data_IF_822615395635
#
_entry.id   IF_822615395635
#
_cell.length_a   1.000
_cell.length_b   1.000
_cell.length_c   1.000
_cell.angle_alpha   90.00
_cell.angle_beta   90.00
_cell.angle_gamma   90.00
#
_symmetry.space_group_name_H-M   'P 1'
#
loop_
_entity.id
_entity.type
_entity.pdbx_description
1 polymer ?
#
# COMPACT_ATOMS: atom_id res chain seq x y z
N UNK A 1 -10.53 -17.87 26.02
CA UNK A 1 -10.34 -16.62 26.32
C UNK A 1 -9.78 -15.63 25.42
N UNK A 2 -10.83 -14.58 25.00
CA UNK A 2 -10.97 -13.49 24.03
C UNK A 2 -9.15 -12.71 24.44
N UNK A 3 -8.31 -12.43 23.58
CA UNK A 3 -7.30 -12.68 23.24
C UNK A 3 -6.66 -11.00 22.80
N UNK A 4 -6.19 -9.90 23.98
CA UNK A 4 -6.07 -8.75 23.34
C UNK A 4 -5.23 -8.14 22.57
N UNK A 5 -5.14 -7.69 21.86
CA UNK A 5 -3.57 -7.21 20.68
C UNK A 5 -3.59 -5.87 20.60
N UNK A 6 -2.81 -5.13 21.25
CA UNK A 6 -2.57 -3.78 21.08
C UNK A 6 -1.44 -3.68 19.38
N UNK A 7 -1.95 -2.84 18.64
CA UNK A 7 -1.63 -2.65 17.28
C UNK A 7 -0.73 -1.36 18.00
N UNK A 8 0.20 -0.92 16.93
CA UNK A 8 1.36 0.41 16.60
C UNK A 8 1.01 0.52 15.22
N UNK A 9 0.68 2.14 15.05
CA UNK A 9 0.36 2.35 13.70
C UNK A 9 0.81 4.28 14.09
N UNK A 10 1.55 4.36 12.73
CA UNK A 10 1.57 5.91 12.72
C UNK A 10 0.46 6.73 12.51
N UNK A 11 -0.55 6.40 11.75
CA UNK A 11 -2.04 7.03 11.79
C UNK A 11 -3.07 6.15 11.73
N UNK A 12 -4.44 6.64 11.90
CA UNK A 12 -5.37 5.66 11.57
C UNK A 12 -6.45 6.51 11.44
N UNK A 13 -7.50 6.09 10.89
CA UNK A 13 -8.93 6.31 10.47
C UNK A 13 -9.52 7.50 11.70
N UNK A 14 -10.65 8.63 10.92
CA UNK A 14 -10.88 8.41 9.52
C UNK A 14 -9.84 9.37 8.91
N UNK A 15 -8.89 9.76 9.44
CA UNK A 15 -8.15 10.70 8.42
C UNK A 15 -6.18 10.49 8.63
N UNK A 16 -5.39 10.84 7.27
CA UNK A 16 -4.47 10.04 7.07
C UNK A 16 -4.41 8.53 6.77
N UNK A 17 -4.98 8.14 5.73
CA UNK A 17 -5.08 6.85 5.24
C UNK A 17 -3.97 6.91 4.44
N UNK A 18 -3.41 4.84 4.48
CA UNK A 18 -2.43 4.69 3.50
C UNK A 18 -2.94 3.32 3.56
N UNK A 19 -2.30 2.61 2.69
CA UNK A 19 -2.09 0.84 2.45
C UNK A 19 -1.86 0.28 3.98
N UNK A 20 -1.39 0.89 4.94
CA UNK A 20 -1.24 0.17 5.59
C UNK A 20 -2.03 0.34 7.10
N UNK A 21 -2.98 1.33 7.18
CA UNK A 21 -4.25 1.76 7.82
C UNK A 21 -5.63 0.99 7.35
N UNK A 22 -5.25 0.96 5.77
CA UNK A 22 -5.99 -0.07 5.32
C UNK A 22 -6.23 -1.39 5.45
N UNK A 23 -4.55 -2.16 5.37
CA UNK A 23 -4.55 -3.39 5.85
C UNK A 23 -5.27 -3.55 7.75
N UNK A 24 -4.58 -2.67 8.44
CA UNK A 24 -5.28 -2.77 9.91
C UNK A 24 -6.51 -3.09 9.75
N UNK A 25 -7.96 -2.24 9.41
CA UNK A 25 -9.03 -2.21 9.03
C UNK A 25 -9.62 -3.19 8.26
N UNK A 26 -9.13 -3.81 7.21
CA UNK A 26 -9.65 -5.08 6.80
C UNK A 26 -9.60 -5.60 7.49
N UNK A 27 -8.34 -6.20 7.86
CA UNK A 27 -8.03 -7.60 8.62
C UNK A 27 -8.97 -7.54 9.98
N UNK A 28 -8.69 -6.41 10.73
CA UNK A 28 -9.42 -6.65 12.00
C UNK A 28 -11.09 -6.68 12.44
N UNK A 29 -11.81 -5.81 11.20
CA UNK A 29 -13.08 -5.77 11.13
C UNK A 29 -13.87 -7.27 10.33
N UNK A 30 -12.84 -8.10 9.83
CA UNK A 30 -13.13 -9.48 9.29
C UNK A 30 -12.85 -10.64 10.65
N UNK A 31 -11.86 -10.00 11.48
CA UNK A 31 -12.25 -11.08 12.58
C UNK A 31 -13.02 -10.52 13.61
N UNK A 32 -13.40 -12.11 13.98
CA UNK A 32 -14.21 -11.79 15.42
C UNK A 32 -14.09 -11.15 17.08
N UNK A 33 -14.52 -10.29 16.79
CA UNK A 33 -14.55 -9.77 18.04
C UNK A 33 -15.07 -10.66 19.42
N UNK A 34 -15.08 -11.88 19.37
CA UNK A 34 -15.46 -12.69 20.60
C UNK A 34 -13.99 -13.25 20.72
N UNK A 35 -13.01 -13.37 19.47
CA UNK A 35 -11.79 -14.27 19.51
C UNK A 35 -10.52 -12.88 19.85
N UNK A 36 -10.73 -11.80 19.49
CA UNK A 36 -9.86 -10.75 19.65
C UNK A 36 -10.26 -9.52 19.71
N UNK A 37 -9.65 -8.76 20.52
CA UNK A 37 -9.77 -7.25 21.14
C UNK A 37 -8.89 -6.60 20.74
N UNK A 38 -9.01 -5.84 20.13
CA UNK A 38 -7.63 -4.79 19.30
C UNK A 38 -7.74 -3.31 19.87
N UNK A 39 -6.59 -3.05 20.48
CA UNK A 39 -6.18 -1.47 20.56
C UNK A 39 -5.16 -1.04 19.68
N UNK A 40 -5.23 0.07 18.89
CA UNK A 40 -4.12 0.87 18.37
C UNK A 40 -4.08 2.19 19.25
N UNK A 41 -2.44 2.59 19.00
CA UNK A 41 -1.58 3.39 19.50
C UNK A 41 -1.23 4.27 18.03
N UNK A 42 -2.04 5.31 18.05
CA UNK A 42 -1.21 6.03 16.91
C UNK A 42 -1.60 7.51 17.14
N UNK A 43 -1.01 8.83 16.40
CA UNK A 43 -0.59 10.40 16.82
C UNK A 43 -2.05 10.62 16.35
N UNK A 44 -2.28 11.71 17.28
CA UNK A 44 -3.58 12.42 17.06
C UNK A 44 -3.72 13.65 15.86
N UNK A 45 -2.42 14.34 15.55
CA UNK A 45 -2.58 14.68 14.57
C UNK A 45 -3.48 16.18 14.18
N UNK A 46 -4.74 15.66 14.35
CA UNK A 46 -5.72 16.65 14.24
C UNK A 46 -6.81 16.67 15.64
N UNK A 47 -6.76 18.12 16.37
CA UNK A 47 -7.23 18.06 17.75
C UNK A 47 -9.36 18.43 17.40
N UNK A 48 -9.96 18.04 16.23
CA UNK A 48 -11.08 17.61 16.36
C UNK A 48 -11.30 16.56 16.54
N UNK A 49 -10.52 15.11 16.35
CA UNK A 49 -10.51 13.84 16.73
C UNK A 49 -10.23 13.75 18.33
N UNK A 50 -11.43 12.96 18.58
CA UNK A 50 -11.26 12.64 20.02
C UNK A 50 -10.18 11.41 20.65
N UNK A 51 -9.84 11.61 21.98
CA UNK A 51 -8.08 10.98 22.54
C UNK A 51 -8.56 9.45 22.08
N UNK A 52 -9.59 8.88 22.51
CA UNK A 52 -10.21 7.78 22.23
C UNK A 52 -10.70 7.52 21.70
N UNK A 53 -11.35 6.34 20.83
CA UNK A 53 -12.83 5.99 19.83
C UNK A 53 -12.50 4.76 19.43
N UNK A 54 -13.57 4.11 19.19
CA UNK A 54 -13.96 2.75 18.91
C UNK A 54 -14.06 3.12 17.15
N UNK A 55 -13.32 2.76 16.18
CA UNK A 55 -13.61 2.20 14.55
C UNK A 55 -13.48 1.05 14.59
N UNK A 56 -14.71 0.72 13.85
CA UNK A 56 -15.08 -1.02 13.31
C UNK A 56 -14.56 -1.79 14.92
N UNK A 57 -13.86 -2.81 14.54
CA UNK A 57 -13.37 -3.77 15.61
C UNK A 57 -11.96 -3.39 16.40
N UNK A 58 -11.64 -2.05 16.19
CA UNK A 58 -10.34 -1.17 16.92
C UNK A 58 -10.79 -0.03 17.89
N UNK A 59 -10.36 -0.20 18.80
CA UNK A 59 -10.34 0.76 20.14
C UNK A 59 -8.79 1.39 20.03
N UNK A 60 -9.00 2.78 19.52
CA UNK A 60 -8.27 3.92 18.64
C UNK A 60 -7.51 4.19 20.06
N UNK A 61 -6.31 4.55 20.71
CA UNK A 61 -5.53 5.61 21.51
C UNK A 61 -4.90 6.54 20.29
N UNK A 62 -5.14 7.81 20.76
CA UNK A 62 -4.53 8.55 20.01
C UNK A 62 -3.51 9.89 21.10
N UNK A 63 -2.23 9.52 20.56
CA UNK A 63 -1.26 10.18 21.32
C UNK A 63 -0.96 11.74 20.65
N UNK A 64 -0.03 12.36 21.05
CA UNK A 64 0.81 13.47 20.46
C UNK A 64 0.50 14.75 20.46
N UNK A 65 0.89 15.74 19.31
CA UNK A 65 0.63 17.05 19.44
C UNK A 65 -0.46 17.30 18.41
N UNK A 66 -1.43 17.91 18.64
CA UNK A 66 -2.25 18.55 17.66
C UNK A 66 -2.49 19.50 17.11
N UNK A 67 -2.94 20.04 15.72
CA UNK A 67 -3.66 21.49 14.97
C UNK A 67 -4.91 21.35 14.70
N UNK A 68 -5.68 22.31 14.42
CA UNK A 68 -7.00 22.01 14.12
C UNK A 68 -7.12 21.31 12.30
N UNK A 69 -7.53 20.72 12.17
CA UNK A 69 -8.12 20.12 11.01
C UNK A 69 -6.91 20.55 9.80
N UNK A 70 -5.75 19.81 10.09
CA UNK A 70 -4.78 19.96 9.66
C UNK A 70 -4.48 19.00 8.01
N UNK A 71 -3.68 19.46 6.87
CA UNK A 71 -3.82 18.90 5.55
C UNK A 71 -2.77 17.87 5.88
N UNK A 72 -2.82 16.99 4.86
CA UNK A 72 -0.91 16.26 4.67
C UNK A 72 0.42 17.33 4.56
N UNK A 73 0.30 18.38 3.84
CA UNK A 73 1.11 19.00 3.89
C UNK A 73 1.56 19.75 5.22
N UNK A 74 0.69 19.85 6.22
CA UNK A 74 0.79 20.57 7.23
C UNK A 74 1.34 19.40 8.59
N UNK A 75 1.28 17.80 8.25
CA UNK A 75 2.38 16.60 8.75
C UNK A 75 3.46 16.95 8.57
N UNK A 76 4.08 17.83 7.49
CA UNK A 76 5.49 18.22 7.63
C UNK A 76 5.76 19.38 8.23
N UNK A 77 5.05 20.14 8.46
CA UNK A 77 5.25 21.52 9.73
C UNK A 77 5.16 21.49 11.13
N UNK A 78 6.19 22.14 11.84
CA UNK A 78 5.89 22.38 13.14
C UNK A 78 4.47 22.70 13.74
N UNK A 79 4.19 22.13 14.42
CA UNK A 79 4.32 20.95 15.49
C UNK A 79 4.52 19.99 15.39
N UNK A 80 3.51 19.32 14.04
CA UNK A 80 2.58 18.48 13.90
C UNK A 80 4.26 17.11 13.43
N UNK A 81 5.51 18.06 12.62
CA UNK A 81 6.29 17.01 12.16
C UNK A 81 7.48 16.24 13.53
N UNK A 82 7.09 16.99 14.74
CA UNK A 82 7.40 16.26 16.15
C UNK A 82 6.49 15.22 16.59
N UNK A 83 5.80 14.77 16.19
CA UNK A 83 4.76 13.58 16.50
C UNK A 83 5.56 12.56 15.75
N UNK A 84 6.24 12.52 14.42
CA UNK A 84 6.86 11.19 13.84
C UNK A 84 8.02 11.26 14.24
N UNK A 85 8.99 12.34 14.77
CA UNK A 85 10.20 12.05 15.65
C UNK A 85 9.79 11.46 17.08
N UNK A 86 8.97 11.87 18.18
CA UNK A 86 8.45 11.38 19.28
C UNK A 86 8.15 10.32 19.60
N UNK A 87 7.25 9.93 18.32
CA UNK A 87 6.35 8.55 18.39
C UNK A 87 7.12 7.36 18.61
N UNK A 88 8.30 7.05 19.02
CA UNK A 88 9.35 5.78 18.85
C UNK A 88 9.42 5.92 20.54
N UNK A 89 8.80 6.96 20.98
CA UNK A 89 8.83 7.15 22.71
C UNK A 89 7.53 7.32 23.48
N UNK A 90 7.02 7.92 22.57
CA UNK A 90 5.42 8.26 23.40
C UNK A 90 4.54 7.11 23.21
N UNK A 91 4.59 6.60 22.04
CA UNK A 91 3.95 5.01 22.21
C UNK A 91 4.25 4.33 22.46
N UNK A 92 5.42 3.65 22.81
CA UNK A 92 6.05 3.01 24.27
C UNK A 92 6.01 3.57 25.68
N UNK A 93 5.02 4.57 25.81
CA UNK A 93 5.00 5.49 27.38
C UNK A 93 3.29 5.15 26.86
N UNK A 94 2.79 5.10 26.18
CA UNK A 94 1.07 4.84 25.82
C UNK A 94 0.60 4.02 26.01
N UNK A 95 1.30 2.82 25.44
CA UNK A 95 1.24 1.45 25.12
C UNK A 95 1.48 0.81 26.71
N UNK A 96 2.81 1.12 27.45
CA UNK A 96 3.28 0.57 28.82
C UNK A 96 1.80 0.99 30.02
N UNK A 97 1.31 1.83 30.00
CA UNK A 97 0.46 2.45 30.88
C UNK A 97 -0.81 1.83 30.55
N UNK A 98 -1.37 1.56 29.30
CA UNK A 98 -2.59 0.77 28.84
C UNK A 98 -2.51 -0.49 29.06
N UNK A 99 -1.34 -0.84 29.10
CA UNK A 99 -0.79 -2.56 29.42
C UNK A 99 -1.35 -2.61 30.98
N UNK A 100 -0.76 -1.84 32.00
CA UNK A 100 -1.48 -1.78 33.18
C UNK A 100 -3.02 -1.96 33.66
N UNK A 101 -3.99 -1.75 32.30
CA UNK A 101 -5.18 -1.56 32.88
C UNK A 101 -5.88 -2.78 31.86
N UNK A 102 -5.32 -3.01 30.93
CA UNK A 102 -5.77 -4.08 30.10
C UNK A 102 -5.10 -5.14 29.71
N UNK A 103 -3.98 -5.53 29.60
CA UNK A 103 -3.03 -6.51 30.48
C UNK A 103 -3.20 -7.07 28.51
N UNK A 104 -2.52 -7.06 27.60
CA UNK A 104 -2.49 -7.15 26.59
C UNK A 104 -1.51 -8.51 26.28
N UNK A 105 -2.08 -9.38 25.67
CA UNK A 105 -1.39 -11.04 25.16
C UNK A 105 -0.35 -10.25 24.04
N UNK A 106 -0.59 -9.79 22.84
CA UNK A 106 0.24 -9.67 22.36
C UNK A 106 0.13 -8.04 22.14
N UNK A 107 1.51 -7.69 20.97
CA UNK A 107 1.54 -6.46 20.49
C UNK A 107 1.83 -6.35 18.66
N UNK A 108 1.26 -5.51 18.12
CA UNK A 108 1.34 -6.12 16.71
C UNK A 108 1.51 -4.68 15.70
N UNK A 109 2.95 -4.74 15.21
CA UNK A 109 3.75 -3.74 14.90
C UNK A 109 3.36 -3.64 13.22
N UNK A 110 3.03 -2.33 12.57
CA UNK A 110 2.75 -2.36 11.66
C UNK A 110 4.47 -1.21 10.92
N UNK A 111 4.53 -1.75 9.78
CA UNK A 111 6.16 -1.35 9.59
C UNK A 111 7.01 -0.99 9.83
N UNK A 112 8.24 -1.41 10.30
CA UNK A 112 9.49 -1.62 11.19
C UNK A 112 10.01 -0.21 11.15
N UNK A 113 10.25 0.50 10.14
CA UNK A 113 10.73 2.02 10.40
C UNK A 113 9.95 2.82 11.10
N UNK A 114 8.00 2.32 11.41
CA UNK A 114 7.45 3.45 11.52
C UNK A 114 7.40 2.80 13.26
N UNK A 115 7.14 2.04 13.79
CA UNK A 115 6.09 1.29 14.32
C UNK A 115 7.13 0.38 15.73
N UNK A 116 8.34 -0.48 14.55
CA UNK A 116 9.35 -1.30 15.27
C UNK A 116 10.14 -0.98 16.61
N UNK A 117 10.44 0.21 16.59
CA UNK A 117 11.10 0.71 17.87
C UNK A 117 10.63 0.52 19.29
N UNK A 118 9.04 1.24 19.32
CA UNK A 118 8.24 1.14 20.51
C UNK A 118 7.82 -0.48 20.58
N UNK A 119 7.76 -1.36 19.69
CA UNK A 119 6.98 -2.60 19.52
C UNK A 119 8.09 -3.13 20.37
N UNK A 120 9.59 -3.19 20.12
CA UNK A 120 10.52 -3.97 20.57
C UNK A 120 10.74 -3.81 22.15
N UNK A 121 10.88 -2.33 22.11
CA UNK A 121 11.09 -1.69 23.54
C UNK A 121 9.99 -2.77 24.59
N UNK A 122 8.58 -1.97 23.78
CA UNK A 122 7.45 -3.22 24.56
C UNK A 122 7.96 -4.61 24.94
N UNK A 123 7.65 -5.34 23.99
CA UNK A 123 8.45 -7.04 23.90
C UNK A 123 9.52 -6.96 25.16
N UNK A 124 11.01 -6.23 24.85
CA UNK A 124 11.56 -6.03 25.94
C UNK A 124 11.11 -5.66 27.48
N UNK A 125 10.44 -4.91 27.74
CA UNK A 125 9.57 -4.81 28.97
C UNK A 125 9.02 -5.54 29.57
N UNK A 126 7.88 -6.35 28.31
CA UNK A 126 7.18 -7.78 29.10
C UNK A 126 7.36 -8.34 28.13
N UNK A 127 8.25 -9.87 28.02
CA UNK A 127 8.57 -10.66 27.35
C UNK A 127 7.43 -11.93 26.97
N UNK A 128 6.64 -11.57 28.10
CA UNK A 128 5.43 -12.43 27.99
C UNK A 128 4.74 -12.24 27.10
N UNK A 129 4.89 -10.94 26.70
CA UNK A 129 3.70 -10.67 25.66
C UNK A 129 4.43 -10.71 24.40
N UNK A 130 3.37 -11.52 23.42
CA UNK A 130 3.89 -12.35 22.40
C UNK A 130 3.64 -11.00 21.41
N UNK A 131 4.96 -11.04 20.09
CA UNK A 131 4.97 -9.76 19.66
C UNK A 131 4.94 -10.18 17.85
N UNK A 132 4.12 -9.62 16.65
CA UNK A 132 3.98 -9.56 15.57
C UNK A 132 4.66 -8.41 15.13
N UNK A 133 5.68 -8.40 13.50
CA UNK A 133 6.05 -7.18 12.94
C UNK A 133 5.87 -7.40 11.64
N UNK A 134 4.64 -6.37 11.22
CA UNK A 134 4.24 -6.68 9.97
C UNK A 134 5.07 -5.86 9.04
N UNK A 135 5.91 -6.08 7.96
CA UNK A 135 6.44 -5.25 6.91
C UNK A 135 5.70 -5.17 5.63
N UNK A 136 5.61 -3.78 5.51
CA UNK A 136 4.61 -2.91 4.33
C UNK A 136 5.72 -1.83 3.72
N UNK A 137 6.85 -1.80 3.92
CA UNK A 137 7.72 -0.62 3.58
C UNK A 137 7.80 -0.47 2.00
N UNK A 138 7.37 0.35 1.16
CA UNK A 138 7.56 0.51 -0.14
C UNK A 138 8.49 1.55 -0.76
N UNK A 139 9.41 1.55 0.50
CA UNK A 139 10.95 2.71 0.17
C UNK A 139 12.06 2.02 0.36
N UNK A 140 12.64 1.83 -0.34
CA UNK A 140 14.30 1.02 -0.66
C UNK A 140 14.34 0.29 0.68
N UNK A 141 14.92 -0.74 1.42
CA UNK A 141 15.52 -0.98 2.91
C UNK A 141 16.26 -0.42 3.27
N UNK A 142 17.77 0.33 1.83
CA UNK A 142 18.56 0.68 2.45
C UNK A 142 18.67 2.45 2.73
N UNK A 143 17.36 2.85 1.98
CA UNK A 143 17.17 4.16 2.62
C UNK A 143 16.63 4.32 4.09
N UNK A 144 15.76 3.16 4.28
CA UNK A 144 15.15 2.75 5.36
C UNK A 144 15.87 2.53 6.49
N UNK A 145 16.93 1.83 6.64
CA UNK A 145 18.12 1.58 7.41
C UNK A 145 19.03 2.54 7.36
N UNK A 146 19.61 3.35 6.56
CA UNK A 146 20.14 4.82 6.68
C UNK A 146 19.25 5.75 7.29
N UNK A 147 18.19 5.76 7.32
CA UNK A 147 17.29 6.84 8.19
C UNK A 147 17.14 6.13 9.69
N UNK A 148 16.98 5.19 9.69
CA UNK A 148 16.71 4.58 11.33
C UNK A 148 17.73 4.26 11.61
N UNK A 149 19.09 4.62 11.33
CA UNK A 149 20.76 4.42 12.31
C UNK A 149 20.60 5.38 13.62
N UNK A 150 20.19 6.46 13.70
CA UNK A 150 19.74 7.10 14.79
C UNK A 150 19.52 6.21 16.20
N UNK A 151 18.54 5.55 15.59
CA UNK A 151 17.87 3.98 16.75
C UNK A 151 18.97 3.12 16.19
N UNK A 152 19.93 3.03 16.01
CA UNK A 152 20.93 1.84 16.00
C UNK A 152 20.13 0.50 16.26
N UNK A 153 20.85 -0.17 17.31
CA UNK A 153 20.47 -1.63 18.00
C UNK A 153 19.19 -1.63 18.41
N UNK A 154 17.79 -0.51 18.46
CA UNK A 154 16.82 -0.64 18.78
C UNK A 154 15.91 -0.87 17.33
N UNK A 155 16.71 -0.20 16.62
CA UNK A 155 15.59 -0.86 15.44
C UNK A 155 15.87 -2.20 14.88
N UNK A 156 17.14 -2.61 14.95
CA UNK A 156 17.73 -4.06 14.61
C UNK A 156 16.72 -4.83 15.87
N UNK A 157 16.65 -4.20 17.02
CA UNK A 157 15.73 -4.84 17.93
C UNK A 157 14.11 -5.62 17.43
N UNK A 158 14.03 -4.46 16.47
CA UNK A 158 12.06 -4.80 16.01
C UNK A 158 12.13 -6.05 15.42
N UNK A 159 13.26 -6.53 14.95
CA UNK A 159 13.69 -7.43 14.15
C UNK A 159 13.35 -8.74 14.68
N UNK A 160 14.47 -8.77 15.75
CA UNK A 160 15.13 -9.90 16.20
C UNK A 160 14.48 -10.59 17.68
N UNK A 161 13.42 -9.52 18.01
CA UNK A 161 12.69 -9.57 18.99
C UNK A 161 11.48 -9.98 18.56
N UNK A 162 10.74 -10.01 17.21
CA UNK A 162 9.46 -10.65 17.19
C UNK A 162 9.20 -11.64 16.87
N UNK A 163 8.17 -12.42 17.34
CA UNK A 163 7.64 -13.91 17.51
C UNK A 163 7.58 -14.41 16.33
N UNK A 164 6.63 -13.77 15.59
CA UNK A 164 6.49 -13.79 14.11
C UNK A 164 6.41 -12.16 13.59
N UNK A 165 7.34 -12.37 12.24
CA UNK A 165 7.33 -11.37 10.76
C UNK A 165 6.67 -11.72 10.07
N UNK A 166 5.10 -11.29 9.95
CA UNK A 166 4.61 -11.66 8.37
C UNK A 166 4.95 -10.17 7.51
N UNK A 167 5.04 -10.81 6.59
CA UNK A 167 5.62 -9.49 4.96
C UNK A 167 4.38 -9.63 3.62
N UNK A 168 4.44 -8.85 3.32
CA UNK A 168 3.42 -8.31 2.49
C UNK A 168 3.92 -8.94 0.72
N UNK A 169 5.46 -9.16 0.93
CA UNK A 169 5.59 -9.87 -0.41
C UNK A 169 6.87 -10.42 0.17
N UNK A 170 7.62 -11.64 -0.90
CA UNK A 170 8.97 -12.17 -1.19
C UNK A 170 9.89 -10.96 -0.82
N UNK A 171 10.00 -9.82 -1.69
CA UNK A 171 10.99 -8.77 -1.14
C UNK A 171 11.60 -8.41 0.42
N UNK A 172 10.50 -8.36 1.12
CA UNK A 172 10.44 -7.95 2.21
C UNK A 172 10.60 -8.98 3.44
N UNK A 173 10.33 -10.27 2.77
CA UNK A 173 10.76 -11.31 3.58
C UNK A 173 12.07 -11.85 3.56
N UNK A 174 12.81 -11.62 2.67
CA UNK A 174 14.38 -11.20 2.32
C UNK A 174 15.07 -10.25 3.27
N UNK A 175 14.22 -9.11 3.30
CA UNK A 175 14.97 -8.14 3.89
C UNK A 175 15.08 -8.78 5.71
N UNK A 176 13.62 -9.19 5.96
CA UNK A 176 13.53 -9.61 7.60
C UNK A 176 14.78 -10.34 8.33
N UNK A 177 14.94 -11.35 7.14
CA UNK A 177 15.99 -12.41 7.07
C UNK A 177 17.64 -11.33 7.31
N UNK A 178 17.58 -10.60 6.48
CA UNK A 178 18.80 -9.55 5.94
C UNK A 178 19.40 -8.76 7.68
N UNK A 179 17.85 -8.19 8.64
CA UNK A 179 18.02 -7.75 9.49
C UNK A 179 18.05 -8.68 11.00
N UNK A 180 18.43 -10.03 10.83
CA UNK A 180 18.65 -10.68 11.75
C UNK A 180 17.40 -11.27 12.12
N UNK A 181 16.09 -11.62 11.40
CA UNK A 181 15.24 -12.27 12.21
C UNK A 181 15.77 -13.93 11.71
N UNK A 182 15.28 -14.06 12.92
CA UNK A 182 16.19 -16.06 12.97
C UNK A 182 14.53 -16.98 12.71
N UNK A 183 13.60 -16.53 12.31
CA UNK A 183 12.34 -17.37 12.15
C UNK A 183 11.81 -17.55 10.56
N UNK A 184 11.02 -18.01 10.37
CA UNK A 184 10.56 -18.25 8.75
C UNK A 184 9.56 -16.93 8.86
N UNK A 185 9.69 -15.88 7.89
CA UNK A 185 8.91 -15.05 7.40
C UNK A 185 7.51 -15.51 6.78
N UNK A 186 6.12 -14.60 7.47
CA UNK A 186 5.01 -15.28 7.07
C UNK A 186 4.43 -14.31 5.86
N UNK A 187 4.04 -15.17 4.80
CA UNK A 187 4.16 -13.79 3.02
C UNK A 187 2.86 -14.18 3.13
N UNK A 188 2.12 -12.82 4.21
CA UNK A 188 0.89 -12.46 3.61
C UNK A 188 0.45 -11.22 2.58
N UNK A 189 -0.11 -11.24 1.69
CA UNK A 189 0.33 -10.07 1.06
C UNK A 189 -1.15 -8.85 1.68
N UNK A 190 -0.85 -7.81 0.97
CA UNK A 190 -2.10 -7.13 0.95
C UNK A 190 -3.58 -7.20 0.28
N UNK A 191 -4.11 -7.01 0.33
CA UNK A 191 -5.59 -7.15 -0.77
C UNK A 191 -6.34 -6.06 -1.16
N UNK A 192 -7.33 -6.44 -1.88
CA UNK A 192 -8.34 -5.64 -2.61
C UNK A 192 -9.68 -6.17 -2.22
N UNK A 193 -10.96 -5.26 -2.29
CA UNK A 193 -12.05 -5.54 -2.15
C UNK A 193 -12.59 -6.32 -3.33
N UNK A 194 -12.43 -7.21 -3.30
CA UNK A 194 -12.66 -8.24 -5.08
C UNK A 194 -14.12 -7.43 -5.75
N UNK A 195 -15.12 -7.99 -4.43
CA UNK A 195 -16.33 -7.07 -4.87
C UNK A 195 -16.37 -5.82 -5.50
N UNK A 196 -15.76 -4.96 -5.05
CA UNK A 196 -15.63 -3.52 -5.72
C UNK A 196 -15.33 -3.03 -6.44
N UNK A 197 -14.13 -4.02 -7.65
CA UNK A 197 -13.29 -3.93 -8.67
C UNK A 197 -13.69 -4.59 -9.13
N UNK A 198 -14.83 -5.56 -8.90
CA UNK A 198 -15.35 -6.78 -10.07
C UNK A 198 -16.60 -6.40 -10.70
N UNK A 199 -17.33 -5.12 -9.99
CA UNK A 199 -18.64 -4.80 -10.08
C UNK A 199 -18.79 -4.52 -11.53
N UNK A 200 -19.66 -4.65 -12.13
CA UNK A 200 -20.48 -3.90 -13.43
C UNK A 200 -20.69 -2.58 -13.29
N UNK A 201 -20.28 -1.91 -14.35
CA UNK A 201 -21.33 -0.80 -14.51
C UNK A 201 -21.87 -0.68 -15.97
N UNK A 202 -22.72 0.39 -16.13
CA UNK A 202 -22.99 0.17 -17.65
C UNK A 202 -22.81 0.90 -18.47
N UNK A 203 -22.81 1.19 -19.73
CA UNK A 203 -22.21 1.66 -20.59
C UNK A 203 -22.45 3.18 -20.50
N UNK A 204 -23.44 3.48 -20.22
CA UNK A 204 -23.97 4.85 -19.63
C UNK A 204 -22.97 5.32 -18.05
N UNK A 205 -22.82 5.00 -17.57
CA UNK A 205 -21.79 5.33 -16.50
C UNK A 205 -20.69 5.12 -16.83
N UNK A 206 -20.39 4.29 -17.90
CA UNK A 206 -18.55 3.99 -18.35
C UNK A 206 -18.55 5.28 -19.44
N UNK A 207 -19.41 5.44 -20.37
CA UNK A 207 -19.45 6.78 -21.17
C UNK A 207 -19.38 8.25 -20.21
N UNK A 208 -20.09 8.54 -18.85
CA UNK A 208 -20.10 9.78 -18.54
C UNK A 208 -19.10 9.80 -18.11
N UNK A 209 -18.09 9.11 -17.41
CA UNK A 209 -16.78 8.56 -17.01
C UNK A 209 -15.87 9.04 -18.23
N UNK A 210 -15.87 8.50 -18.79
CA UNK A 210 -15.60 8.87 -20.40
C UNK A 210 -15.30 10.27 -20.92
N UNK A 211 -16.51 10.72 -20.78
CA UNK A 211 -16.49 12.50 -20.77
C UNK A 211 -16.05 12.98 -20.14
N UNK A 212 -16.19 12.98 -18.86
CA UNK A 212 -15.26 13.44 -17.80
C UNK A 212 -13.94 13.19 -18.33
N UNK A 213 -12.98 12.24 -18.58
CA UNK A 213 -11.90 12.45 -19.15
C UNK A 213 -11.58 13.03 -20.28
N UNK A 214 -12.68 13.59 -21.36
CA UNK A 214 -12.43 14.20 -22.45
C UNK A 214 -11.67 12.98 -23.52
N UNK A 215 -12.07 11.38 -23.11
CA UNK A 215 -11.90 10.70 -23.99
C UNK A 215 -12.77 10.46 -25.19
N UNK A 216 -12.58 10.61 -26.51
CA UNK A 216 -12.96 10.51 -27.86
C UNK A 216 -12.65 9.20 -28.40
N UNK A 217 -14.27 8.50 -29.04
CA UNK A 217 -13.60 7.24 -29.77
C UNK A 217 -12.51 7.17 -30.65
N UNK A 218 -11.65 6.02 -30.19
CA UNK A 218 -10.29 5.67 -31.22
C UNK A 218 -8.76 6.44 -29.91
N UNK A 219 -9.75 6.82 -29.03
CA UNK A 219 -7.97 7.53 -27.97
C UNK A 219 -7.98 6.16 -27.00
N UNK A 220 -6.86 6.11 -26.16
CA UNK A 220 -6.09 5.40 -25.83
C UNK A 220 -6.10 5.58 -24.15
N UNK A 221 -6.34 5.68 -23.36
CA UNK A 221 -6.39 6.21 -22.04
C UNK A 221 -5.47 5.60 -20.88
N UNK A 222 -4.01 5.30 -21.11
CA UNK A 222 -3.44 4.91 -19.69
C UNK A 222 -3.34 5.50 -18.28
N UNK A 223 -3.72 5.12 -17.08
CA UNK A 223 -4.60 5.35 -15.91
C UNK A 223 -3.16 5.04 -15.25
N UNK A 224 -2.93 5.49 -14.01
CA UNK A 224 -2.52 5.59 -12.66
C UNK A 224 -2.93 5.76 -11.82
N UNK A 225 -3.00 5.70 -10.15
CA UNK A 225 -3.93 5.87 -9.07
C UNK A 225 -2.66 5.16 -8.09
N UNK A 226 -2.05 6.38 -7.88
CA UNK A 226 -0.79 6.79 -7.35
C UNK A 226 -0.48 8.09 -6.92
N UNK A 227 0.12 8.65 -5.16
CA UNK A 227 1.23 9.35 -5.55
C UNK A 227 2.22 9.57 -6.44
N UNK A 228 2.39 11.70 -6.65
CA UNK A 228 3.08 11.65 -6.83
C UNK A 228 4.30 11.85 -6.76
N UNK A 229 5.59 10.72 -6.13
CA UNK A 229 6.62 10.98 -5.62
C UNK A 229 7.98 10.51 -6.63
N UNK A 230 8.63 10.30 -6.72
CA UNK A 230 9.67 9.73 -7.24
C UNK A 230 10.07 8.53 -7.50
N UNK A 231 9.51 7.43 -6.73
CA UNK A 231 9.98 6.06 -6.36
C UNK A 231 8.19 5.16 -7.66
N UNK A 232 7.39 5.96 -7.42
CA UNK A 232 6.02 5.69 -8.55
C UNK A 232 6.39 5.81 -10.04
N UNK A 233 7.78 6.94 -10.11
CA UNK A 233 8.13 6.67 -11.94
C UNK A 233 7.02 7.63 -12.85
N UNK A 234 6.08 8.59 -12.03
CA UNK A 234 5.10 9.10 -13.24
C UNK A 234 5.84 10.02 -14.17
N UNK A 235 7.06 10.14 -14.35
CA UNK A 235 7.83 11.14 -15.07
C UNK A 235 8.51 10.08 -16.02
N UNK A 236 8.79 8.97 -16.19
CA UNK A 236 8.44 7.83 -17.44
C UNK A 236 7.46 8.03 -17.95
N UNK A 237 6.51 7.64 -17.37
CA UNK A 237 5.16 7.84 -18.32
C UNK A 237 4.94 9.22 -19.13
N UNK A 238 4.98 9.59 -18.91
CA UNK A 238 5.11 11.27 -19.27
C UNK A 238 6.35 11.54 -20.42
N UNK A 239 7.04 10.83 -20.15
CA UNK A 239 8.07 10.45 -21.27
C UNK A 239 7.66 10.15 -22.17
N UNK A 240 7.28 8.87 -22.25
CA UNK A 240 7.11 7.61 -22.77
C UNK A 240 5.67 8.74 -23.46
N UNK A 241 4.71 9.17 -23.08
CA UNK A 241 3.65 9.54 -23.93
C UNK A 241 3.82 10.66 -25.19
N UNK A 242 5.51 11.35 -24.83
CA UNK A 242 5.96 11.92 -26.19
C UNK A 242 6.33 10.48 -27.56
N UNK A 243 6.71 9.91 -26.90
CA UNK A 243 7.25 8.77 -27.73
C UNK A 243 5.65 8.10 -28.49
N UNK A 244 5.01 8.22 -27.74
CA UNK A 244 3.35 7.34 -28.34
C UNK A 244 2.45 8.25 -29.65
N UNK A 245 1.80 7.67 -29.99
CA UNK A 245 0.50 8.18 -30.87
C UNK A 245 -0.26 9.44 -30.55
N UNK A 246 -0.69 10.08 -31.21
CA UNK A 246 -1.09 11.29 -30.98
C UNK A 246 -2.56 11.35 -30.16
N UNK A 247 -3.35 10.09 -30.54
CA UNK A 247 -4.36 9.73 -29.67
C UNK A 247 -3.76 8.93 -28.32
N UNK A 248 -2.88 8.75 -27.43
CA UNK A 248 -2.77 8.26 -26.85
C UNK A 248 -2.26 9.17 -25.44
N UNK A 249 -3.21 9.11 -24.49
CA UNK A 249 -3.17 10.19 -23.34
C UNK A 249 -2.90 9.28 -22.03
N UNK A 250 -2.82 10.19 -21.00
CA UNK A 250 -2.45 9.83 -19.96
C UNK A 250 -3.47 10.56 -18.38
N UNK A 251 -3.87 9.51 -17.66
CA UNK A 251 -4.85 10.26 -16.78
C UNK A 251 -4.19 9.95 -15.55
N UNK A 252 -3.96 10.49 -14.48
CA UNK A 252 -2.98 10.46 -13.19
C UNK A 252 -3.31 11.05 -12.32
N UNK A 253 -4.51 10.05 -11.46
CA UNK A 253 -5.54 10.36 -9.99
C UNK A 253 -4.57 10.17 -8.78
N UNK A 254 -4.16 11.23 -8.34
CA UNK A 254 -3.35 11.20 -7.02
C UNK A 254 -2.40 12.69 -6.84
N UNK A 255 -1.69 13.28 -5.82
CA UNK A 255 -1.42 14.47 -5.43
C UNK A 255 0.16 14.37 -4.61
N UNK A 256 1.17 14.89 -4.79
CA UNK A 256 2.23 14.43 -4.35
C UNK A 256 3.50 15.72 -4.34
N UNK A 257 4.77 15.77 -4.00
CA UNK A 257 5.72 16.76 -4.08
C UNK A 257 6.03 17.10 -5.43
N UNK A 258 5.87 15.66 -6.14
CA UNK A 258 6.23 15.84 -7.79
C UNK A 258 5.65 16.71 -8.52
N UNK A 259 3.94 17.37 -7.92
CA UNK A 259 3.41 17.86 -9.03
C UNK A 259 4.26 18.79 -9.85
N UNK A 260 4.37 20.02 -9.32
CA UNK A 260 5.29 20.77 -9.79
C UNK A 260 5.77 20.88 -10.67
N UNK A 261 7.20 19.41 -10.54
CA UNK A 261 7.70 18.92 -11.44
C UNK A 261 7.34 18.13 -12.73
N UNK A 262 6.30 17.66 -12.26
CA UNK A 262 5.58 17.21 -13.31
C UNK A 262 5.07 17.99 -14.32
N UNK A 263 4.23 19.18 -13.87
CA UNK A 263 3.67 20.18 -14.75
C UNK A 263 4.37 20.62 -15.44
N UNK A 264 5.98 21.21 -15.54
CA UNK A 264 6.98 21.58 -15.96
C UNK A 264 7.57 20.23 -17.44
N UNK A 265 7.91 19.14 -16.87
CA UNK A 265 7.93 18.34 -17.81
C UNK A 265 6.93 17.86 -18.99
N UNK A 266 5.30 17.99 -19.05
CA UNK A 266 4.50 17.69 -19.59
C UNK A 266 4.35 19.10 -20.32
N UNK A 267 4.86 20.33 -20.23
CA UNK A 267 4.74 21.69 -20.69
C UNK A 267 6.57 21.42 -21.69
N UNK A 268 7.18 21.08 -21.36
CA UNK A 268 8.86 20.77 -21.91
C UNK A 268 8.76 19.92 -22.89
N UNK A 269 7.98 18.61 -22.75
CA UNK A 269 8.28 18.01 -24.01
C UNK A 269 6.98 18.13 -24.60
N UNK A 270 6.21 19.08 -24.93
CA UNK A 270 4.84 19.31 -25.68
C UNK A 270 3.73 18.33 -25.68
N UNK A 271 2.97 17.49 -24.37
CA UNK A 271 2.58 16.81 -24.36
C UNK A 271 1.10 17.12 -23.32
N UNK A 272 0.96 18.60 -23.01
CA UNK A 272 0.14 18.98 -22.53
C UNK A 272 -1.18 18.99 -22.71
N UNK A 273 -1.94 18.62 -23.69
CA UNK A 273 -3.31 17.87 -24.29
C UNK A 273 -3.41 16.84 -23.96
N UNK A 274 -2.41 15.68 -23.32
CA UNK A 274 -2.52 13.98 -23.21
C UNK A 274 -2.38 14.11 -22.21
N UNK A 275 -1.76 14.41 -20.89
CA UNK A 275 -1.09 13.99 -20.15
C UNK A 275 -2.50 14.86 -18.83
N UNK A 276 -3.33 14.40 -18.39
CA UNK A 276 -4.28 14.56 -17.39
C UNK A 276 -4.17 14.73 -15.62
N UNK A 277 -3.50 15.39 -15.17
CA UNK A 277 -3.33 15.70 -13.69
C UNK A 277 -3.99 15.91 -13.02
N UNK A 278 -5.38 14.93 -12.55
CA UNK A 278 -6.36 14.81 -12.12
C UNK A 278 -6.69 15.04 -10.63
N UNK A 279 -5.81 14.94 -10.24
CA UNK A 279 -5.90 15.17 -8.37
C UNK A 279 -6.20 13.90 -7.63
N UNK A 280 -6.56 13.92 -6.54
CA UNK A 280 -7.23 12.73 -5.77
C UNK A 280 -8.87 12.45 -6.14
N UNK A 281 -8.40 10.86 -5.91
CA UNK A 281 -10.23 9.81 -6.35
C UNK A 281 -10.56 9.32 -5.48
N UNK A 282 -12.12 9.53 -5.32
CA UNK A 282 -12.29 8.46 -4.13
C UNK A 282 -12.54 7.19 -4.09
N UNK A 283 -12.15 6.01 -3.44
CA UNK A 283 -12.23 4.97 -3.51
C UNK A 283 -13.68 4.49 -4.03
N UNK A 284 -14.64 4.35 -3.82
CA UNK A 284 -15.60 4.64 -3.77
C UNK A 284 -16.10 4.64 -5.36
N UNK A 285 -15.59 5.58 -5.77
CA UNK A 285 -15.71 6.05 -7.74
C UNK A 285 -14.89 5.32 -8.15
N UNK A 286 -13.57 5.14 -7.64
CA UNK A 286 -11.89 4.45 -8.79
C UNK A 286 -12.61 2.90 -9.22
N UNK A 287 -13.30 2.03 -9.74
CA UNK A 287 -13.42 1.29 -10.13
C UNK A 287 -13.99 2.10 -11.57
N UNK A 288 -14.85 2.55 -11.79
CA UNK A 288 -15.84 3.37 -12.57
C UNK A 288 -14.70 4.12 -13.30
N UNK A 289 -13.97 4.46 -12.46
CA UNK A 289 -13.07 5.74 -13.83
C UNK A 289 -11.67 4.27 -13.88
N UNK A 290 -11.12 3.31 -13.36
CA UNK A 290 -10.30 2.85 -13.66
C UNK A 290 -11.06 1.51 -15.61
N UNK A 291 -12.37 1.44 -15.13
CA UNK A 291 -13.02 0.50 -16.39
C UNK A 291 -13.39 1.57 -17.51
N UNK A 292 -13.20 3.37 -17.32
CA UNK A 292 -13.07 4.02 -18.10
C UNK A 292 -11.94 3.69 -19.56
N UNK A 293 -10.75 3.79 -18.36
CA UNK A 293 -9.40 3.66 -19.32
C UNK A 293 -9.13 2.53 -19.63
N UNK A 294 -8.29 2.29 -20.49
CA UNK A 294 -7.76 0.98 -21.30
C UNK A 294 -6.22 -0.04 -20.87
N UNK A 295 -5.38 0.85 -20.00
CA UNK A 295 -4.58 0.31 -19.72
C UNK A 295 -3.88 1.32 -17.82
N UNK A 296 -4.08 0.24 -17.54
CA UNK A 296 -2.99 1.02 -15.93
C UNK A 296 -2.01 1.08 -16.05
N UNK A 297 -0.91 1.96 -15.36
CA UNK A 297 0.65 1.84 -15.70
C UNK A 297 0.79 2.63 -14.92
N UNK A 298 2.25 2.08 -13.66
CA UNK A 298 2.99 2.54 -12.76
C UNK A 298 4.10 1.95 -12.73
N UNK A 299 5.38 2.06 -13.57
CA UNK A 299 6.50 1.82 -13.63
C UNK A 299 7.52 1.98 -12.44
N UNK A 300 7.37 1.87 -10.87
CA UNK A 300 7.95 1.97 -9.43
C UNK A 300 9.37 1.48 -9.98
N UNK A 301 9.90 2.36 -9.26
CA UNK A 301 11.54 2.13 -9.08
C UNK A 301 11.59 1.51 -7.37
N UNK A 302 10.72 1.46 -7.04
CA UNK A 302 10.44 0.76 -5.74
C UNK A 302 9.23 0.50 -4.94
N UNK A 303 8.61 -0.97 -4.58
CA UNK A 303 7.20 -1.28 -4.37
C UNK A 303 7.54 -1.63 -2.89
N UNK A 304 6.67 -1.93 -2.28
CA UNK A 304 6.41 -3.02 -1.16
C UNK A 304 5.70 -4.31 -1.77
N UNK A 305 4.58 -4.20 -2.27
CA UNK A 305 3.70 -4.88 -2.84
C UNK A 305 2.93 -3.72 -4.21
N UNK A 306 2.30 -2.66 -3.98
CA UNK A 306 1.42 -1.72 -4.28
C UNK A 306 0.10 -2.56 -4.64
N UNK A 307 -1.02 -2.17 -3.76
CA UNK A 307 -2.70 -2.97 -3.64
C UNK A 307 -2.85 -2.07 -5.53
N UNK A 308 -3.14 -0.85 -6.13
CA UNK A 308 -3.36 -0.57 -7.09
C UNK A 308 -2.99 -1.04 -7.95
N UNK A 309 -1.63 -2.14 -8.10
CA UNK A 309 -1.66 -3.25 -9.06
C UNK A 309 -2.65 -4.11 -9.05
N UNK A 310 -2.77 -4.45 -7.74
CA UNK A 310 -4.29 -5.81 -8.13
C UNK A 310 -5.61 -5.23 -8.03
N UNK A 311 -5.71 -4.06 -8.00
CA UNK A 311 -6.92 -3.36 -8.24
C UNK A 311 -7.09 -3.11 -9.39
N UNK A 312 -6.23 -2.92 -10.47
CA UNK A 312 -6.32 -2.54 -11.99
C UNK A 312 -6.81 -3.81 -12.62
N UNK A 313 -6.01 -5.04 -11.84
CA UNK A 313 -6.31 -6.11 -12.13
C UNK A 313 -7.52 -6.92 -12.02
N UNK A 314 -7.86 -6.67 -10.58
CA UNK A 314 -9.68 -6.98 -10.08
C UNK A 314 -10.43 -6.50 -11.63
N UNK A 315 -10.50 -4.82 -12.10
CA UNK A 315 -10.66 -4.14 -13.15
C UNK A 315 -10.86 -4.33 -14.00
N UNK A 316 -10.21 -5.78 -14.42
CA UNK A 316 -9.58 -6.49 -16.13
C UNK A 316 -8.90 -5.38 -16.68
N UNK A 317 -8.31 -4.64 -16.00
CA UNK A 317 -7.16 -3.54 -16.60
C UNK A 317 -6.39 -4.79 -17.17
N UNK A 318 -4.88 -4.15 -18.25
CA UNK A 318 -4.26 -4.90 -18.57
C UNK A 318 -3.19 -3.58 -17.92
N UNK A 319 -1.92 -4.39 -17.02
CA UNK A 319 -0.95 -3.66 -16.29
C UNK A 319 0.47 -3.57 -17.08
N UNK A 320 0.37 -2.30 -16.74
CA UNK A 320 2.45 -2.28 -17.34
C UNK A 320 3.07 -1.88 -15.78
N UNK A 321 4.14 -2.37 -15.45
CA UNK A 321 4.75 -2.35 -14.23
C UNK A 321 5.95 -2.72 -14.36
N UNK A 322 7.10 -2.23 -13.24
CA UNK A 322 8.19 -2.99 -13.29
C UNK A 322 7.98 -4.43 -12.27
N UNK A 323 9.01 -5.11 -11.86
CA UNK A 323 9.10 -6.27 -11.30
C UNK A 323 10.23 -5.27 -10.23
N UNK A 324 10.11 -4.68 -9.86
CA UNK A 324 10.61 -3.96 -8.58
C UNK A 324 9.73 -4.52 -7.49
N UNK A 325 11.05 -5.35 -6.60
CA UNK A 325 10.35 -5.49 -4.58
C UNK A 325 9.50 -6.29 -5.00
N UNK A 326 8.08 -5.86 -4.21
CA UNK A 326 7.03 -6.79 -4.40
C UNK A 326 6.31 -6.43 -5.34
N UNK A 327 6.27 -6.47 -6.60
CA UNK A 327 5.44 -6.73 -8.18
C UNK A 327 5.67 -7.74 -8.67
N UNK A 328 7.10 -8.18 -8.22
CA UNK A 328 7.30 -9.54 -8.88
C UNK A 328 7.00 -11.01 -8.18
N UNK A 329 6.40 -10.55 -7.18
CA UNK A 329 5.17 -12.26 -6.93
C UNK A 329 3.85 -11.94 -7.55
N UNK A 330 3.43 -10.64 -8.22
CA UNK A 330 1.91 -11.21 -8.89
C UNK A 330 1.99 -10.68 -10.54
N UNK A 331 3.38 -9.82 -11.04
CA UNK A 331 3.39 -9.32 -12.45
C UNK A 331 4.05 -10.24 -13.07
N UNK A 332 3.64 -11.32 -13.79
CA UNK A 332 4.62 -12.32 -14.51
C UNK A 332 4.44 -11.87 -15.75
N UNK A 333 5.41 -11.78 -16.55
CA UNK A 333 5.54 -11.30 -18.24
C UNK A 333 5.86 -12.61 -18.91
N UNK A 334 5.41 -12.54 -20.34
CA UNK A 334 5.76 -13.55 -20.88
C UNK A 334 7.31 -13.83 -21.37
N UNK A 335 7.89 -13.11 -21.82
CA UNK A 335 9.42 -12.88 -21.85
C UNK A 335 10.34 -13.05 -20.04
N UNK A 336 9.87 -12.63 -19.60
CA UNK A 336 11.03 -12.28 -18.34
C UNK A 336 10.46 -13.67 -17.30
N UNK A 337 9.07 -14.68 -17.35
CA UNK A 337 8.78 -15.20 -16.51
C UNK A 337 8.08 -16.55 -17.29
N UNK A 338 8.32 -16.84 -18.48
CA UNK A 338 7.66 -18.00 -19.00
C UNK A 338 7.84 -18.98 -18.94
N UNK A 339 8.04 -19.40 -17.45
CA UNK A 339 7.35 -21.11 -16.61
C UNK A 339 5.70 -20.33 -16.09
N UNK A 340 5.38 -19.03 -15.81
CA UNK A 340 4.62 -18.65 -15.37
C UNK A 340 3.05 -18.11 -16.53
N UNK A 341 2.06 -18.00 -16.23
CA UNK A 341 1.18 -17.62 -16.55
C UNK A 341 1.40 -16.37 -16.49
N UNK A 342 1.26 -15.45 -17.84
CA UNK A 342 1.32 -14.09 -18.17
C UNK A 342 0.14 -13.13 -17.17
N UNK A 343 0.58 -12.27 -16.68
CA UNK A 343 -0.58 -11.19 -15.58
C UNK A 343 -0.36 -10.08 -16.03
N UNK A 344 0.60 -9.42 -17.06
CA UNK A 344 1.14 -7.97 -17.21
C UNK A 344 2.38 -8.03 -18.26
N UNK A 345 2.40 -6.74 -18.40
CA UNK A 345 3.71 -6.14 -19.27
C UNK A 345 4.96 -6.09 -18.38
N UNK A 346 5.90 -6.23 -18.10
CA UNK A 346 6.96 -6.08 -17.44
C UNK A 346 8.13 -5.18 -17.84
N UNK A 347 8.22 -3.79 -17.60
CA UNK A 347 9.09 -3.22 -18.23
C UNK A 347 10.52 -2.93 -16.72
N UNK A 348 11.53 -2.58 -17.43
CA UNK A 348 12.90 -1.69 -16.56
C UNK A 348 12.19 -0.57 -15.89
N UNK A 349 12.67 0.11 -14.98
CA UNK A 349 12.74 1.48 -14.00
C UNK A 349 13.56 2.24 -14.95
N UNK A 350 13.08 3.43 -15.04
CA UNK A 350 13.93 4.39 -15.86
C UNK A 350 14.11 4.12 -17.39
N UNK A 351 12.97 3.52 -18.04
CA UNK A 351 12.54 2.92 -19.82
C UNK A 351 11.48 3.58 -19.48
N UNK A 352 11.36 4.94 -20.81
CA UNK A 352 9.93 5.09 -21.04
C UNK A 352 9.96 4.76 -22.65
N UNK A 353 11.05 4.17 -23.59
CA UNK A 353 10.55 2.98 -24.65
C UNK A 353 10.44 2.23 -24.81
N UNK A 354 10.79 1.00 -23.30
CA UNK A 354 9.98 0.17 -23.45
C UNK A 354 8.71 0.44 -22.66
N UNK A 355 7.90 1.42 -21.93
CA UNK A 355 6.61 1.58 -21.67
C UNK A 355 6.46 1.64 -22.99
N UNK A 356 6.29 2.57 -23.83
CA UNK A 356 5.52 2.77 -25.47
C UNK A 356 5.36 1.26 -25.81
N UNK A 357 6.87 0.56 -25.61
CA UNK A 357 6.88 -0.60 -26.78
C UNK A 357 5.72 -1.43 -26.24
N UNK A 358 5.78 -1.49 -24.80
CA UNK A 358 4.57 -2.39 -23.89
C UNK A 358 3.12 -2.12 -24.21
N UNK A 359 3.07 -0.40 -24.60
CA UNK A 359 1.44 -0.25 -24.80
C UNK A 359 1.28 -0.34 -26.23
N UNK A 360 2.16 -0.35 -27.16
CA UNK A 360 1.65 -0.98 -28.53
C UNK A 360 1.68 -2.20 -28.82
N UNK A 361 2.31 -2.94 -28.31
CA UNK A 361 2.00 -4.37 -27.85
C UNK A 361 0.49 -4.80 -27.64
N UNK A 362 -0.18 -3.91 -26.37
CA UNK A 362 -1.09 -3.81 -25.60
C UNK A 362 -2.48 -3.29 -27.12
N UNK A 363 -2.28 -2.25 -27.68
CA UNK A 363 -2.95 -2.12 -28.39
C UNK A 363 -3.14 -2.35 -29.75
N UNK A 364 -2.12 -3.50 -30.87
CA UNK A 364 -2.46 -3.77 -31.35
C UNK A 364 -2.44 -5.63 -31.32
N UNK A 365 -2.49 -5.98 -30.26
CA UNK A 365 -2.65 -7.33 -29.54
C UNK A 365 -4.04 -7.90 -28.76
N UNK A 366 -5.20 -7.54 -29.28
CA UNK A 366 -6.26 -7.54 -28.69
C UNK A 366 -6.34 -9.12 -27.92
N UNK A 367 -6.44 -10.02 -28.63
CA UNK A 367 -6.57 -11.65 -27.94
C UNK A 367 -5.57 -11.94 -27.03
N UNK A 368 -4.13 -10.98 -26.79
CA UNK A 368 -3.39 -11.71 -25.86
C UNK A 368 -3.75 -10.77 -24.46
N UNK A 369 -4.40 -9.49 -24.60
CA UNK A 369 -4.91 -8.53 -23.80
C UNK A 369 -5.78 -9.06 -22.90
N UNK A 370 -7.03 -9.88 -23.52
CA UNK A 370 -8.04 -10.57 -22.77
C UNK A 370 -7.64 -11.51 -22.34
N UNK A 371 -6.29 -12.89 -22.49
CA UNK A 371 -6.01 -13.54 -21.92
C UNK A 371 -5.09 -13.30 -21.19
N UNK A 372 -4.39 -12.19 -20.67
CA UNK A 372 -3.86 -11.70 -19.91
C UNK A 372 -4.58 -10.97 -18.58
N UNK A 373 -5.59 -10.29 -19.45
CA UNK A 373 -6.20 -9.51 -18.22
C UNK A 373 -7.28 -10.83 -17.41
N UNK A 374 -7.73 -11.54 -18.01
CA UNK A 374 -8.68 -12.97 -17.64
C UNK A 374 -7.79 -13.55 -16.43
N UNK A 375 -6.43 -13.64 -16.46
CA UNK A 375 -5.41 -14.93 -16.13
C UNK A 375 -5.05 -13.69 -14.99
N UNK A 376 -4.66 -12.83 -15.00
CA UNK A 376 -4.47 -11.64 -14.00
C UNK A 376 -5.62 -11.62 -12.73
N UNK A 377 -7.01 -11.26 -13.17
CA UNK A 377 -8.08 -10.99 -12.59
C UNK A 377 -8.36 -12.17 -11.85
N UNK A 378 -8.38 -13.88 -12.26
CA UNK A 378 -8.11 -14.91 -11.86
C UNK A 378 -7.37 -15.25 -10.29
N UNK A 379 -6.29 -14.79 -11.30
CA UNK A 379 -5.34 -14.73 -9.69
C UNK A 379 -5.30 -13.85 -8.76
N UNK A 380 -5.97 -12.38 -8.72
CA UNK A 380 -6.32 -11.33 -7.69
C UNK A 380 -7.29 -12.19 -7.25
N UNK A 381 -8.12 -12.18 -7.64
CA UNK A 381 -9.78 -13.62 -6.95
C UNK A 381 -9.47 -14.49 -5.73
N UNK A 382 -8.54 -15.28 -6.46
CA UNK A 382 -7.76 -16.34 -5.71
C UNK A 382 -7.26 -16.11 -4.64
N UNK A 383 -6.64 -14.88 -4.68
CA UNK A 383 -4.63 -14.89 -3.83
C UNK A 383 -4.90 -13.65 -3.09
N UNK A 384 -5.70 -12.72 -3.80
CA UNK A 384 -5.84 -11.06 -2.73
C UNK A 384 -6.88 -10.25 -2.76
N UNK A 385 -8.14 -11.23 -2.02
CA UNK A 385 -9.41 -10.73 -0.91
C UNK A 385 -9.14 -10.86 -0.01
N UNK A 386 -9.56 -9.68 0.69
CA UNK A 386 -9.52 -9.32 2.06
C UNK A 386 -10.29 -10.36 3.20
N UNK A 387 -11.60 -11.03 2.47
CA UNK A 387 -11.61 -11.99 3.41
C UNK A 387 -10.65 -12.94 3.89
N UNK A 388 -10.43 -13.57 2.54
CA UNK A 388 -9.08 -14.29 2.52
C UNK A 388 -7.73 -14.43 3.19
N UNK A 389 -7.66 -12.92 3.08
CA UNK A 389 -6.31 -12.54 4.37
C UNK A 389 -6.46 -12.22 5.17
N UNK A 390 -7.63 -11.64 5.67
CA UNK A 390 -8.06 -11.77 7.17
C UNK A 390 -8.16 -13.31 7.76
N UNK A 391 -8.20 -14.40 6.90
CA UNK A 391 -8.66 -15.46 7.87
C UNK A 391 -7.29 -16.10 7.92
N UNK A 392 -6.60 -15.87 6.41
CA UNK A 392 -4.49 -16.10 7.01
C UNK A 392 -4.29 -15.39 7.99
N UNK A 393 -4.36 -14.33 8.23
CA UNK A 393 -3.76 -13.55 9.47
C UNK A 393 -4.26 -14.28 10.86
N UNK A 394 -5.69 -14.39 10.71
CA UNK A 394 -5.64 -15.49 12.17
C UNK A 394 -5.29 -16.57 11.65
N UNK A 395 -5.40 -17.60 11.02
CA UNK A 395 -5.52 -19.28 11.41
C UNK A 395 -3.26 -18.90 10.76
N UNK A 396 -2.77 -18.01 10.20
CA UNK A 396 -1.31 -18.64 10.07
C UNK A 396 -0.23 -17.63 10.82
N UNK A 397 -0.81 -16.79 11.59
CA UNK A 397 -0.08 -15.26 12.63
C UNK A 397 -0.83 -15.49 13.76
N UNK A 398 -1.79 -15.07 13.42
CA UNK A 398 -2.58 -14.85 15.15
C UNK A 398 -2.82 -16.70 16.29
N UNK A 399 -3.58 -17.41 15.69
CA UNK A 399 -3.75 -18.58 16.26
C UNK A 399 -2.93 -19.38 16.43
N UNK A 400 -0.94 -19.17 15.79
CA UNK A 400 -0.27 -19.85 16.06
C UNK A 400 0.56 -19.37 16.79
N UNK A 401 0.77 -17.73 17.17
CA UNK A 401 1.41 -17.19 18.23
C UNK A 401 0.87 -17.42 19.72
N UNK A 402 -0.75 -17.65 20.28
CA UNK A 402 -1.09 -18.04 21.18
C UNK A 402 -1.45 -19.32 21.43
N UNK A 403 -0.97 -20.43 20.09
CA UNK A 403 -1.16 -21.77 20.55
C UNK A 403 -0.64 -22.40 22.14
N UNK A 404 0.61 -22.04 22.30
CA UNK A 404 1.81 -22.29 23.31
C UNK A 404 1.20 -21.68 25.02
N UNK A 405 -0.03 -20.82 24.60
CA UNK A 405 -0.06 -20.11 26.39
C UNK A 405 -1.64 -20.82 26.12
#
# INVERSE_FOLDING_TARGET
>A
MKKKILIFSLAYYPKHIGGAEVAIKEITDRISPDAYEFHLVCNRFDSTLPRTQTIGNVTVHRIGLTTNNPTMGDLRKLPLHLNKLTYQWQAFWAAKRLHTTEQFDGVWAMMAHATGVPAGKFKRAFPGVKYVLTLQEGDPPEYIEQKMKPFGRTFGEAFTRADTIQVISTFLGKWATCMGYVGVPVLIPNAVNTGHFTQPYSETDLDAARAELGKKPGDVFLVTTSRLVYKNATDDVVRAIALLPANVHFAVYGTGPDQTMLEKLIVELGVTDRVHLLGHIDHAVMPQYLKACDIFIRPSRSEGMGNSFVEAMAAELPVIATQEGGIADFLFDETKNPDQPTTGWAVNADSPEQIATAVNDIMTRPEKVQTVTTTAQAMVLAQYDWDLIAARMQSEVFEPLFRDT
#
